data_IF_189335710819
#
_entry.id   IF_189335710819
#
_cell.length_a   1.000
_cell.length_b   1.000
_cell.length_c   1.000
_cell.angle_alpha   90.00
_cell.angle_beta   90.00
_cell.angle_gamma   90.00
#
_symmetry.space_group_name_H-M   'P 1'
#
loop_
_entity.id
_entity.type
_entity.pdbx_description
1 polymer ?
#
# COMPACT_ATOMS: atom_id res chain seq x y z
N UNK A 1 35.85 50.22 41.77
CA UNK A 1 34.90 50.36 40.73
C UNK A 1 35.15 48.83 39.68
N UNK A 2 34.08 48.29 40.68
CA UNK A 2 34.31 46.61 39.86
C UNK A 2 32.96 46.11 40.30
N UNK A 3 32.20 45.98 39.36
CA UNK A 3 30.55 45.33 39.16
C UNK A 3 30.26 45.54 37.28
N UNK A 4 31.11 45.67 36.18
CA UNK A 4 30.40 45.63 35.23
C UNK A 4 30.86 43.97 34.49
N UNK A 5 31.15 43.50 34.64
CA UNK A 5 32.63 41.95 33.67
C UNK A 5 31.58 40.92 34.01
N UNK A 6 30.73 40.82 35.04
CA UNK A 6 30.20 39.59 35.49
C UNK A 6 28.40 39.50 34.91
N UNK A 7 27.79 40.68 34.30
CA UNK A 7 26.41 40.66 34.07
C UNK A 7 26.35 40.32 32.58
N UNK A 8 27.14 40.73 31.63
CA UNK A 8 27.28 40.61 30.14
C UNK A 8 27.64 38.79 29.75
N UNK A 9 28.40 38.10 30.54
CA UNK A 9 28.68 36.96 30.63
C UNK A 9 27.17 35.81 30.84
N UNK A 10 26.15 36.20 31.46
CA UNK A 10 25.53 35.56 31.83
C UNK A 10 23.89 35.62 30.77
N UNK A 11 23.97 36.85 30.02
CA UNK A 11 23.08 36.95 28.98
C UNK A 11 23.34 36.28 27.75
N UNK A 12 24.37 35.93 27.87
CA UNK A 12 24.90 35.14 26.28
C UNK A 12 24.80 33.67 26.68
N UNK A 13 24.71 33.26 28.33
CA UNK A 13 24.86 31.49 28.37
C UNK A 13 23.39 31.72 28.19
N UNK A 14 22.61 32.65 28.69
CA UNK A 14 21.11 32.21 28.59
C UNK A 14 20.37 32.13 27.28
N UNK A 15 21.16 32.78 26.17
CA UNK A 15 20.76 32.45 24.79
C UNK A 15 20.59 31.63 23.86
N UNK A 16 21.75 30.81 24.39
CA UNK A 16 22.83 29.51 23.65
C UNK A 16 21.70 28.20 23.88
N UNK A 17 20.99 28.42 25.36
CA UNK A 17 19.58 27.56 25.84
C UNK A 17 18.81 27.83 24.99
N UNK A 18 18.51 28.22 24.04
CA UNK A 18 17.42 28.54 23.12
C UNK A 18 17.24 28.20 22.09
N UNK A 19 18.54 27.51 21.34
CA UNK A 19 19.04 26.49 20.66
C UNK A 19 18.97 25.21 20.84
N UNK A 20 18.26 24.58 21.47
CA UNK A 20 17.83 23.37 21.25
C UNK A 20 17.07 22.52 19.80
N UNK A 21 17.64 22.66 18.70
CA UNK A 21 17.06 22.65 18.05
C UNK A 21 16.36 20.73 18.25
N UNK A 22 14.85 20.18 17.90
CA UNK A 22 14.55 19.38 18.19
C UNK A 22 14.79 18.31 16.71
N UNK A 23 15.92 18.05 17.09
CA UNK A 23 16.87 17.44 15.40
C UNK A 23 16.03 15.84 15.46
N UNK A 24 15.16 15.97 14.86
CA UNK A 24 14.02 14.76 14.25
C UNK A 24 14.81 14.28 13.48
N UNK A 25 15.28 12.85 14.04
CA UNK A 25 15.78 11.39 13.32
C UNK A 25 14.96 11.08 11.73
N UNK A 26 15.13 12.08 11.05
CA UNK A 26 14.15 11.90 9.64
C UNK A 26 14.81 10.74 8.71
N UNK A 27 14.43 9.66 8.32
CA UNK A 27 14.23 8.78 7.14
C UNK A 27 15.18 9.79 5.72
N UNK A 28 15.88 9.52 5.71
CA UNK A 28 16.80 9.52 4.29
C UNK A 28 17.18 8.66 3.68
N UNK A 29 17.36 8.42 2.00
CA UNK A 29 18.02 7.59 1.28
C UNK A 29 19.81 7.13 1.54
N UNK A 30 19.77 6.53 1.26
CA UNK A 30 20.95 6.02 1.72
C UNK A 30 21.67 6.50 3.54
N UNK A 31 20.79 6.04 3.95
CA UNK A 31 21.07 5.94 5.54
C UNK A 31 22.03 5.42 5.79
N UNK A 32 22.39 4.09 5.20
CA UNK A 32 23.26 3.10 5.87
C UNK A 32 24.29 3.01 4.70
N UNK A 33 24.84 4.41 3.73
CA UNK A 33 25.61 4.17 2.81
C UNK A 33 27.71 3.86 3.75
N UNK A 34 27.31 4.87 5.01
CA UNK A 34 28.82 4.59 5.63
C UNK A 34 28.84 3.07 6.62
N UNK A 35 28.07 2.65 6.69
CA UNK A 35 27.79 1.45 8.00
C UNK A 35 27.44 -0.35 6.76
N UNK A 36 26.50 0.27 5.91
CA UNK A 36 26.51 -1.09 5.30
C UNK A 36 25.84 -0.82 3.76
N UNK A 37 27.15 -0.23 2.51
CA UNK A 37 27.22 0.51 1.80
C UNK A 37 26.19 -0.62 0.50
N UNK A 38 26.83 -1.24 0.73
CA UNK A 38 25.65 -2.87 -0.08
C UNK A 38 24.32 -3.23 0.08
N UNK A 39 23.55 -2.75 0.98
CA UNK A 39 22.40 -3.17 1.93
C UNK A 39 21.37 -3.19 0.58
N UNK A 40 20.96 -2.52 -0.24
CA UNK A 40 20.02 -2.07 -1.36
C UNK A 40 20.24 -3.02 -2.08
N UNK A 41 21.65 -3.48 -2.66
CA UNK A 41 21.82 -4.25 -3.64
C UNK A 41 21.57 -5.59 -2.80
N UNK A 42 22.04 -5.91 -1.62
CA UNK A 42 21.98 -7.37 -1.06
C UNK A 42 20.59 -7.90 -0.79
N UNK A 43 19.64 -6.55 -0.59
CA UNK A 43 18.15 -7.11 -0.20
C UNK A 43 17.54 -7.20 -2.04
N UNK A 44 18.01 -6.45 -2.66
CA UNK A 44 17.41 -6.35 -4.43
C UNK A 44 17.97 -7.93 -4.92
N UNK A 45 18.95 -8.84 -4.73
CA UNK A 45 19.55 -9.06 -5.14
C UNK A 45 18.96 -10.75 -4.33
N UNK A 46 18.38 -10.40 -3.30
CA UNK A 46 17.18 -11.40 -2.65
C UNK A 46 15.93 -11.21 -2.82
N UNK A 47 15.76 -10.51 -3.18
CA UNK A 47 14.34 -10.45 -3.77
C UNK A 47 14.07 -11.21 -4.82
N UNK A 48 14.87 -10.64 -6.01
CA UNK A 48 14.88 -11.34 -7.10
C UNK A 48 15.29 -13.06 -7.77
N UNK A 49 16.12 -13.31 -6.71
CA UNK A 49 16.22 -14.63 -6.26
C UNK A 49 14.90 -15.10 -6.22
N UNK A 50 14.38 -14.81 -4.95
CA UNK A 50 13.07 -15.31 -4.32
C UNK A 50 11.80 -15.61 -5.63
N UNK A 51 11.63 -13.91 -6.07
CA UNK A 51 10.63 -14.16 -7.23
C UNK A 51 11.39 -15.35 -8.48
N UNK A 52 12.12 -15.67 -8.62
CA UNK A 52 12.67 -16.20 -9.83
C UNK A 52 12.14 -18.04 -9.03
N UNK A 53 12.41 -18.13 -7.51
CA UNK A 53 11.75 -19.54 -7.28
C UNK A 53 10.31 -19.17 -7.26
N UNK A 54 9.48 -18.29 -6.65
CA UNK A 54 8.10 -18.22 -6.93
C UNK A 54 7.49 -16.60 -6.70
N UNK A 55 6.58 -16.78 -8.00
CA UNK A 55 6.01 -15.37 -8.03
C UNK A 55 4.87 -15.05 -6.95
N UNK A 56 4.86 -16.00 -5.98
CA UNK A 56 4.00 -15.54 -5.14
C UNK A 56 4.58 -14.44 -3.99
N UNK A 57 5.96 -14.75 -3.64
CA UNK A 57 6.85 -13.70 -3.02
C UNK A 57 6.39 -12.45 -3.74
N UNK A 58 6.02 -11.75 -5.20
CA UNK A 58 5.81 -9.80 -5.21
C UNK A 58 4.78 -10.12 -4.53
N UNK A 59 3.59 -10.50 -4.70
CA UNK A 59 2.30 -10.21 -3.68
C UNK A 59 2.57 -10.22 -2.94
N UNK A 60 2.91 -10.91 -2.44
CA UNK A 60 2.71 -11.21 -0.77
C UNK A 60 3.69 -10.59 0.01
N UNK A 61 4.96 -10.00 -0.59
CA UNK A 61 5.75 -8.84 -0.16
C UNK A 61 4.97 -7.72 -0.13
N UNK A 62 3.87 -7.48 -1.32
CA UNK A 62 3.53 -5.93 -1.44
C UNK A 62 1.49 -6.09 -0.87
N UNK A 63 1.70 -6.87 0.07
CA UNK A 63 0.44 -7.49 0.20
C UNK A 63 -0.36 -6.13 1.54
N UNK A 64 -0.96 -5.33 0.94
CA UNK A 64 -1.68 -4.32 1.25
C UNK A 64 -3.21 -4.68 1.84
N UNK A 65 -3.07 -4.31 3.23
CA UNK A 65 -5.15 -4.76 3.08
C UNK A 65 -5.50 -4.27 2.96
N UNK A 66 -6.96 -4.74 2.34
CA UNK A 66 -7.88 -3.76 2.25
C UNK A 66 -9.09 -4.41 2.02
N UNK A 67 -10.14 -4.43 3.01
CA UNK A 67 -11.52 -4.84 3.41
C UNK A 67 -12.63 -4.55 3.65
N UNK A 68 -12.43 -2.61 3.59
CA UNK A 68 -13.26 -1.32 3.82
C UNK A 68 -14.36 -1.06 2.92
N UNK A 69 -15.25 -0.51 2.99
CA UNK A 69 -15.81 0.63 1.92
C UNK A 69 -15.09 2.02 2.17
N UNK A 70 -15.38 2.28 0.86
CA UNK A 70 -14.68 3.42 0.41
C UNK A 70 -14.68 4.70 1.24
N UNK A 71 -15.79 4.69 2.03
CA UNK A 71 -15.07 6.03 3.20
C UNK A 71 -14.76 5.73 4.64
N UNK A 72 -14.51 4.12 4.62
CA UNK A 72 -13.89 3.90 5.36
C UNK A 72 -12.17 3.49 4.84
N UNK A 73 -12.14 3.83 3.86
CA UNK A 73 -10.53 3.39 3.28
C UNK A 73 -10.37 5.23 3.32
N UNK A 74 -10.82 6.12 3.00
CA UNK A 74 -10.59 7.17 2.83
C UNK A 74 -10.36 7.32 4.29
N UNK A 75 -11.13 7.22 5.06
CA UNK A 75 -10.69 8.04 6.39
C UNK A 75 -9.72 6.93 7.48
N UNK A 76 -9.52 5.83 6.89
CA UNK A 76 -7.96 4.93 7.45
C UNK A 76 -7.02 5.95 6.50
N UNK A 77 -6.70 5.62 5.07
CA UNK A 77 -5.50 6.34 4.65
C UNK A 77 -5.65 7.65 5.05
N UNK A 78 -6.08 8.80 5.30
CA UNK A 78 -6.12 9.71 5.27
C UNK A 78 -5.60 10.27 7.04
N UNK A 79 -6.34 9.18 8.12
CA UNK A 79 -5.29 9.30 9.72
C UNK A 79 -3.92 8.61 9.47
N UNK A 80 -3.61 8.09 8.30
CA UNK A 80 -2.03 7.88 8.20
C UNK A 80 -1.35 9.22 6.95
N UNK A 81 -2.31 9.96 6.69
CA UNK A 81 -1.95 11.05 6.33
C UNK A 81 -1.49 11.12 4.69
N UNK A 82 -2.21 9.86 3.94
CA UNK A 82 -2.30 9.27 2.92
C UNK A 82 -3.61 10.09 2.18
N UNK A 83 -3.58 10.90 0.88
CA UNK A 83 -4.43 11.21 0.44
C UNK A 83 -5.46 10.10 -0.72
N UNK A 84 -6.51 10.40 -0.92
CA UNK A 84 -7.55 9.75 -1.88
C UNK A 84 -6.57 9.07 -3.01
N UNK A 85 -5.74 10.37 -3.80
CA UNK A 85 -4.85 9.48 -4.46
C UNK A 85 -3.98 8.69 -4.38
N UNK A 86 -3.36 8.67 -2.75
CA UNK A 86 -2.51 7.89 -2.59
C UNK A 86 -3.21 6.33 -2.37
N UNK A 87 -4.03 6.25 -1.48
CA UNK A 87 -5.27 5.18 -1.42
C UNK A 87 -5.60 4.60 -3.15
N UNK A 88 -6.24 4.98 -3.65
CA UNK A 88 -6.32 4.34 -5.21
C UNK A 88 -5.05 4.22 -5.87
N UNK A 89 -4.03 4.61 -5.65
CA UNK A 89 -2.94 3.84 -5.78
C UNK A 89 -2.68 2.95 -5.65
N UNK A 90 -2.60 3.01 -4.29
CA UNK A 90 -1.84 1.51 -3.59
C UNK A 90 -2.87 0.82 -4.14
N UNK A 91 -3.66 0.86 -3.97
CA UNK A 91 -5.32 -0.18 -4.66
C UNK A 91 -5.13 -0.64 -5.97
N UNK A 92 -3.78 -0.53 -6.56
CA UNK A 92 -3.44 -0.76 -8.03
C UNK A 92 -2.37 -1.79 -7.92
N UNK A 93 -2.19 -2.26 -6.14
CA UNK A 93 -1.28 -3.20 -6.08
C UNK A 93 -1.61 -4.73 -6.40
N UNK A 94 -3.11 -4.69 -6.15
CA UNK A 94 -4.17 -5.64 -7.10
C UNK A 94 -4.35 -6.26 -8.28
N UNK A 95 -3.24 -5.53 -9.09
CA UNK A 95 -2.87 -5.64 -10.95
C UNK A 95 -2.06 -7.11 -10.39
N UNK A 96 -1.33 -7.30 -9.42
CA UNK A 96 -1.10 -9.14 -8.84
C UNK A 96 -1.01 -9.61 -7.80
N UNK A 97 -1.38 -11.05 -7.71
CA UNK A 97 -1.74 -11.98 -6.53
C UNK A 97 -2.95 -12.82 -6.85
N UNK A 98 -3.46 -12.90 -5.83
CA UNK A 98 -3.85 -14.01 -5.23
C UNK A 98 -4.99 -13.73 -4.10
N UNK A 99 -6.25 -14.71 -4.86
CA UNK A 99 -7.57 -13.83 -3.50
C UNK A 99 -8.20 -15.41 -3.23
N UNK A 100 -8.42 -15.76 -2.66
CA UNK A 100 -9.82 -17.17 -1.82
C UNK A 100 -10.87 -16.44 -2.27
N UNK A 101 -11.32 -17.83 -2.43
CA UNK A 101 -12.94 -17.32 -3.01
C UNK A 101 -13.84 -16.74 -1.91
N UNK A 102 -13.52 -17.72 -0.66
CA UNK A 102 -14.30 -16.95 0.37
C UNK A 102 -14.20 -15.30 0.75
N UNK A 103 -13.10 -14.80 -0.15
CA UNK A 103 -12.92 -13.87 0.11
C UNK A 103 -13.82 -12.59 -0.84
N UNK A 104 -14.88 -12.79 -1.75
CA UNK A 104 -15.44 -12.28 -2.45
C UNK A 104 -16.78 -13.13 -3.39
N UNK A 105 -17.35 -14.62 -2.50
CA UNK A 105 -18.11 -15.44 -2.85
C UNK A 105 -19.60 -14.56 -2.50
N UNK A 106 -19.69 -13.86 -1.47
CA UNK A 106 -20.66 -12.69 -1.38
C UNK A 106 -21.20 -12.14 -2.74
N UNK A 107 -20.42 -11.73 -3.51
CA UNK A 107 -20.83 -10.88 -4.86
C UNK A 107 -20.74 -11.74 -5.83
N UNK A 108 -21.08 -13.08 -5.99
CA UNK A 108 -21.33 -13.94 -6.88
C UNK A 108 -22.53 -14.83 -6.41
N UNK A 109 -22.86 -14.87 -5.55
CA UNK A 109 -23.85 -15.94 -4.66
C UNK A 109 -24.77 -15.12 -3.78
N UNK A 110 -24.29 -14.57 -2.82
CA UNK A 110 -25.20 -13.98 -2.10
C UNK A 110 -25.31 -12.65 -1.51
N UNK A 111 -24.87 -11.46 -2.75
CA UNK A 111 -24.90 -10.16 -2.83
C UNK A 111 -25.52 -9.14 -1.78
N UNK A 112 -27.33 -9.07 -1.36
CA UNK A 112 -28.07 -8.73 -0.93
C UNK A 112 -29.20 -9.82 -0.82
N UNK A 113 -29.92 -9.58 0.56
CA UNK A 113 -31.36 -10.46 0.39
C UNK A 113 -32.31 -10.45 -1.01
N UNK A 114 -32.11 -9.72 -1.89
CA UNK A 114 -32.64 -9.40 -3.07
C UNK A 114 -32.00 -9.41 -4.41
N UNK A 115 -30.76 -9.60 -3.87
CA UNK A 115 -29.45 -9.36 -5.50
C UNK A 115 -28.70 -10.77 -5.24
N UNK A 116 -28.84 -11.52 -6.20
CA UNK A 116 -27.60 -12.96 -5.83
C UNK A 116 -26.25 -12.42 -6.20
N UNK A 117 -26.21 -11.35 -7.57
CA UNK A 117 -24.71 -11.30 -8.19
C UNK A 117 -24.85 -10.05 -7.61
N UNK A 118 -23.79 -9.27 -7.45
CA UNK A 118 -23.37 -7.62 -7.59
C UNK A 118 -24.07 -7.29 -8.57
N UNK A 119 -24.64 -5.77 -8.89
CA UNK A 119 -25.00 -5.47 -10.08
C UNK A 119 -24.07 -4.72 -10.95
N UNK A 120 -22.74 -4.55 -9.65
CA UNK A 120 -21.44 -3.70 -10.69
C UNK A 120 -20.50 -4.30 -11.09
N UNK A 121 -20.77 -6.11 -11.02
CA UNK A 121 -19.89 -7.30 -11.39
C UNK A 121 -20.00 -7.40 -12.78
N UNK A 122 -19.41 -7.23 -13.43
CA UNK A 122 -19.70 -7.98 -15.17
C UNK A 122 -19.97 -8.88 -14.70
N UNK A 123 -21.25 -9.34 -15.61
CA UNK A 123 -22.50 -10.25 -15.53
C UNK A 123 -21.20 -11.69 -16.37
N UNK A 124 -20.41 -11.45 -17.26
CA UNK A 124 -19.60 -12.64 -17.99
C UNK A 124 -18.27 -12.90 -16.96
N UNK A 125 -18.10 -11.64 -16.35
CA UNK A 125 -16.95 -12.07 -15.31
C UNK A 125 -17.31 -12.47 -14.14
N UNK A 126 -18.59 -12.42 -13.75
CA UNK A 126 -19.12 -12.97 -12.45
C UNK A 126 -19.87 -14.66 -12.80
N UNK A 127 -19.73 -15.13 -13.93
CA UNK A 127 -19.89 -16.60 -14.73
C UNK A 127 -18.52 -17.32 -14.35
N UNK A 128 -17.52 -16.58 -14.94
CA UNK A 128 -16.21 -17.08 -14.98
C UNK A 128 -15.83 -17.23 -13.44
N UNK A 129 -16.16 -16.38 -12.33
CA UNK A 129 -15.85 -16.72 -11.62
C UNK A 129 -16.48 -17.77 -10.62
N UNK A 130 -17.92 -17.87 -11.13
CA UNK A 130 -18.96 -19.21 -10.65
C UNK A 130 -18.12 -20.32 -10.93
N UNK A 131 -17.28 -20.33 -12.34
CA UNK A 131 -16.56 -21.43 -12.39
C UNK A 131 -15.49 -21.67 -11.51
N UNK A 132 -14.73 -21.07 -11.70
CA UNK A 132 -13.69 -20.95 -10.43
C UNK A 132 -13.84 -21.46 -9.38
N UNK A 133 -14.58 -20.72 -8.63
CA UNK A 133 -15.32 -20.78 -7.45
C UNK A 133 -16.07 -21.04 -7.52
N UNK A 134 -17.31 -22.35 -6.94
CA UNK A 134 -18.56 -22.97 -7.06
C UNK A 134 -18.47 -23.25 -5.39
N UNK A 135 -19.69 -22.83 -4.95
CA UNK A 135 -20.22 -22.59 -3.73
C UNK A 135 -19.77 -23.27 -2.74
N UNK A 136 -19.33 -24.68 -2.91
CA UNK A 136 -18.23 -25.82 -2.00
C UNK A 136 -16.92 -25.81 -2.63
N UNK A 137 -16.33 -24.86 -3.03
CA UNK A 137 -15.17 -25.27 -3.60
C UNK A 137 -13.88 -24.94 -1.95
N UNK A 138 -13.07 -25.69 -2.30
CA UNK A 138 -12.25 -26.12 -0.96
C UNK A 138 -11.78 -25.09 -0.98
N UNK A 139 -11.86 -24.01 0.41
CA UNK A 139 -11.18 -22.98 0.98
C UNK A 139 -9.83 -22.37 0.52
N UNK A 140 -9.11 -23.32 0.41
CA UNK A 140 -7.49 -23.06 -0.31
C UNK A 140 -7.33 -22.79 -1.76
N UNK A 141 -8.00 -22.53 -2.45
CA UNK A 141 -8.34 -22.35 -3.45
C UNK A 141 -8.52 -20.82 -3.67
N UNK A 142 -7.10 -20.23 -4.17
CA UNK A 142 -7.19 -19.07 -4.61
C UNK A 142 -7.15 -18.86 -6.23
N UNK A 143 -7.81 -17.80 -6.62
CA UNK A 143 -7.73 -16.92 -8.26
C UNK A 143 -7.15 -16.14 -7.89
N UNK A 144 -6.42 -15.53 -9.47
CA UNK A 144 -5.89 -14.43 -9.59
C UNK A 144 -6.58 -13.05 -9.48
N UNK A 145 -6.26 -11.80 -8.85
CA UNK A 145 -6.79 -10.67 -8.58
C UNK A 145 -7.13 -9.73 -9.66
N UNK A 146 -6.45 -9.97 -10.87
CA UNK A 146 -6.37 -9.39 -11.93
C UNK A 146 -6.50 -10.41 -13.28
N UNK A 147 -7.59 -10.49 -13.60
CA UNK A 147 -8.37 -11.30 -14.48
C UNK A 147 -7.27 -11.28 -16.14
N UNK A 148 -6.65 -10.05 -16.17
CA UNK A 148 -6.30 -9.80 -17.56
C UNK A 148 -4.43 -10.44 -17.56
N UNK A 149 -3.50 -9.29 -16.38
CA UNK A 149 -2.30 -9.63 -16.63
C UNK A 149 -1.92 -10.13 -15.29
N UNK A 150 -2.27 -11.73 -14.72
CA UNK A 150 -1.77 -11.61 -13.05
C UNK A 150 -0.70 -11.84 -12.98
N UNK A 151 0.35 -11.73 -13.48
CA UNK A 151 1.52 -11.24 -13.66
C UNK A 151 2.24 -10.40 -13.50
N UNK A 152 1.87 -9.37 -14.54
CA UNK A 152 2.48 -8.17 -15.06
C UNK A 152 1.76 -6.68 -13.91
N UNK A 153 2.84 -6.21 -13.06
CA UNK A 153 2.91 -4.78 -12.43
C UNK A 153 2.50 -4.24 -13.43
N UNK A 154 1.39 -3.58 -14.01
CA UNK A 154 0.94 -2.64 -15.05
C UNK A 154 -0.55 -2.36 -14.61
N UNK A 155 -1.35 -1.10 -15.11
CA UNK A 155 -2.42 -0.36 -15.36
C UNK A 155 -3.34 -1.45 -15.86
N UNK A 156 -3.64 -2.78 -15.89
CA UNK A 156 -5.06 -3.57 -16.29
C UNK A 156 -5.92 -3.65 -15.19
N UNK A 157 -5.51 -3.32 -13.91
CA UNK A 157 -6.14 -3.25 -13.21
C UNK A 157 -7.45 -2.24 -13.11
N UNK A 158 -6.83 -0.75 -13.00
CA UNK A 158 -7.37 0.09 -13.22
C UNK A 158 -8.35 0.02 -14.73
N UNK A 159 -8.35 -0.70 -15.76
CA UNK A 159 -8.62 -1.12 -17.12
C UNK A 159 -9.85 -2.01 -16.47
N UNK A 160 -9.59 -3.18 -15.80
CA UNK A 160 -10.51 -3.84 -15.30
C UNK A 160 -11.45 -3.64 -14.86
N UNK A 161 -11.18 -2.47 -13.81
CA UNK A 161 -12.76 -1.35 -12.80
C UNK A 161 -13.71 -1.38 -13.84
N UNK A 162 -13.30 -0.01 -15.02
CA UNK A 162 -13.62 0.29 -15.94
C UNK A 162 -14.59 -0.31 -16.83
N UNK A 163 -14.60 -1.87 -16.54
CA UNK A 163 -15.34 -3.25 -17.15
C UNK A 163 -16.31 -3.81 -16.10
N UNK A 164 -16.50 -2.88 -14.78
CA UNK A 164 -16.68 -4.01 -14.01
C UNK A 164 -16.31 -5.19 -13.33
N UNK A 165 -14.80 -5.31 -13.69
CA UNK A 165 -14.08 -6.54 -13.29
C UNK A 165 -13.18 -6.48 -12.49
N UNK A 166 -13.51 -5.39 -11.25
CA UNK A 166 -13.12 -5.58 -10.38
C UNK A 166 -12.85 -6.59 -9.09
N UNK A 167 -12.45 -7.59 -8.63
CA UNK A 167 -12.81 -8.89 -8.09
C UNK A 167 -13.32 -8.21 -6.60
N UNK A 168 -12.66 -6.99 -5.97
CA UNK A 168 -13.20 -7.11 -4.55
C UNK A 168 -14.53 -5.71 -4.59
N UNK A 169 -15.44 -5.88 -3.54
CA UNK A 169 -16.46 -4.66 -3.45
C UNK A 169 -15.36 -3.39 -3.41
N UNK A 170 -14.46 -3.36 -2.56
CA UNK A 170 -13.39 -2.01 -2.60
C UNK A 170 -12.43 -2.22 -3.77
N UNK A 171 -12.81 -2.76 -4.07
CA UNK A 171 -11.88 -2.53 -6.32
C UNK A 171 -12.87 -1.48 -6.37
N UNK A 172 -14.01 -1.92 -7.18
CA UNK A 172 -14.94 -1.87 -8.38
C UNK A 172 -15.60 -0.52 -7.63
N UNK A 173 -15.60 -0.07 -5.96
CA UNK A 173 -16.26 0.93 -5.42
C UNK A 173 -15.26 2.10 -5.97
N UNK A 174 -14.29 2.25 -6.62
CA UNK A 174 -13.23 2.82 -6.82
C UNK A 174 -13.56 3.51 -8.17
N UNK A 175 -14.24 2.77 -9.32
CA UNK A 175 -15.00 3.41 -10.30
C UNK A 175 -16.03 3.32 -10.20
N UNK A 176 -17.05 3.15 -9.01
CA UNK A 176 -18.58 3.74 -9.08
C UNK A 176 -17.98 4.42 -8.77
N UNK A 177 -18.03 4.88 -7.41
CA UNK A 177 -17.54 6.51 -6.71
C UNK A 177 -17.50 7.24 -7.27
N UNK A 178 -18.14 8.47 -7.47
CA UNK A 178 -18.19 10.01 -8.19
C UNK A 178 -16.45 10.28 -7.61
N UNK A 179 -16.10 10.13 -6.61
CA UNK A 179 -14.88 11.14 -5.97
C UNK A 179 -14.16 10.49 -6.66
N UNK A 180 -13.65 9.26 -6.71
CA UNK A 180 -12.39 8.29 -6.94
C UNK A 180 -12.70 8.25 -8.56
N UNK A 181 -13.25 8.19 -9.67
CA UNK A 181 -13.66 7.58 -10.67
C UNK A 181 -12.78 8.43 -11.65
N UNK A 182 -12.81 9.91 -11.53
CA UNK A 182 -11.69 10.44 -12.21
C UNK A 182 -10.66 10.15 -12.10
N UNK A 183 -9.93 10.00 -11.41
CA UNK A 183 -8.18 9.11 -10.84
C UNK A 183 -8.35 7.73 -11.67
N UNK A 184 -9.25 7.14 -10.91
CA UNK A 184 -9.26 5.65 -11.87
C UNK A 184 -8.75 6.02 -13.21
N UNK A 185 -10.00 6.82 -13.75
CA UNK A 185 -9.62 7.31 -15.62
C UNK A 185 -8.46 7.31 -15.64
N UNK A 186 -7.79 8.70 -15.02
CA UNK A 186 -6.46 8.85 -15.39
C UNK A 186 -5.43 7.60 -15.43
N UNK A 187 -5.28 6.33 -14.34
CA UNK A 187 -4.25 5.64 -14.32
C UNK A 187 -4.83 4.74 -15.01
N UNK A 188 -6.26 4.39 -15.67
CA UNK A 188 -6.14 3.41 -16.21
C UNK A 188 -5.28 3.75 -18.05
N UNK A 189 -6.17 5.38 -18.51
CA UNK A 189 -5.17 5.66 -19.46
C UNK A 189 -3.96 5.40 -19.80
N UNK A 190 -3.06 6.26 -18.34
CA UNK A 190 -1.77 6.27 -18.46
C UNK A 190 -0.93 5.17 -17.51
N UNK A 191 -0.30 4.44 -17.80
CA UNK A 191 0.50 3.67 -16.95
C UNK A 191 1.72 3.95 -16.28
N UNK A 192 2.13 5.31 -16.45
CA UNK A 192 3.02 6.07 -16.55
C UNK A 192 3.04 6.99 -15.25
N UNK A 193 1.41 7.74 -15.20
CA UNK A 193 0.97 8.52 -14.15
C UNK A 193 0.63 7.32 -12.87
N UNK A 194 -0.04 5.99 -12.92
CA UNK A 194 -0.12 5.32 -12.39
C UNK A 194 0.98 4.73 -11.91
N UNK A 195 2.20 4.37 -12.02
CA UNK A 195 3.40 4.07 -11.65
C UNK A 195 4.17 5.19 -10.88
N UNK A 196 4.01 6.74 -11.42
CA UNK A 196 4.52 7.57 -10.48
C UNK A 196 3.89 7.78 -9.14
N UNK A 197 2.63 7.44 -9.65
CA UNK A 197 1.53 7.60 -7.95
C UNK A 197 1.89 6.70 -7.02
N UNK A 198 1.86 5.30 -7.23
CA UNK A 198 2.79 4.37 -6.74
C UNK A 198 3.76 4.60 -6.30
N UNK A 199 4.27 4.93 -6.85
CA UNK A 199 6.36 4.96 -6.53
C UNK A 199 5.80 6.34 -4.86
N UNK A 200 5.22 7.26 -5.70
CA UNK A 200 5.07 7.90 -4.00
C UNK A 200 4.13 7.75 -2.94
N UNK A 201 3.23 7.00 -3.57
CA UNK A 201 2.36 6.41 -2.35
C UNK A 201 2.89 5.19 -1.61
N UNK A 202 3.51 4.81 -2.21
CA UNK A 202 4.12 3.32 -1.02
C UNK A 202 5.46 3.67 -0.33
N UNK A 203 6.01 5.31 -1.14
CA UNK A 203 6.77 5.77 0.01
C UNK A 203 6.59 6.36 0.84
N UNK A 204 5.33 7.19 0.95
CA UNK A 204 4.69 7.63 2.13
C UNK A 204 4.56 6.80 2.82
N UNK A 205 3.70 5.74 2.73
CA UNK A 205 3.32 4.39 3.55
C UNK A 205 4.17 4.20 4.26
N UNK A 206 5.85 3.92 3.54
CA UNK A 206 6.49 3.35 4.46
C UNK A 206 7.09 3.96 5.50
N UNK A 207 7.03 5.60 5.30
CA UNK A 207 7.36 6.25 6.69
C UNK A 207 6.01 6.67 7.70
N UNK A 208 4.91 6.00 7.75
CA UNK A 208 3.78 6.27 8.19
C UNK A 208 4.32 5.37 9.90
N UNK A 209 4.34 6.27 11.06
CA UNK A 209 4.20 5.65 12.25
C UNK A 209 5.83 4.71 12.31
N UNK A 210 6.73 5.10 11.76
CA UNK A 210 8.76 4.71 11.87
C UNK A 210 9.22 5.55 13.45
N UNK A 211 9.46 4.44 13.47
CA UNK A 211 11.21 4.62 14.65
C UNK A 211 12.06 5.20 14.34
N UNK A 212 12.85 6.07 14.96
CA UNK A 212 14.01 6.70 14.28
C UNK A 212 14.92 7.42 16.30
N UNK A 213 15.73 7.49 15.92
CA UNK A 213 17.19 7.60 16.55
C UNK A 213 17.29 6.38 17.57
N UNK A 214 16.84 6.62 18.87
CA UNK A 214 17.20 5.60 20.17
C UNK A 214 15.83 4.72 19.90
N UNK A 215 14.58 5.21 18.91
CA UNK A 215 13.67 4.43 19.38
C UNK A 215 13.71 3.43 19.09
N UNK A 216 12.86 2.40 19.68
CA UNK A 216 13.21 0.79 19.55
C UNK A 216 14.40 0.17 19.09
N UNK A 217 14.76 -0.55 18.49
CA UNK A 217 16.35 -1.60 18.45
C UNK A 217 16.04 -2.10 16.88
N UNK A 218 17.72 -2.36 16.74
CA UNK A 218 17.70 -3.23 15.25
C UNK A 218 18.00 -4.96 15.53
N UNK A 219 16.90 -5.26 15.32
CA UNK A 219 16.64 -7.14 15.66
C UNK A 219 17.36 -7.80 14.37
N UNK A 220 18.39 -8.74 15.48
CA UNK A 220 19.22 -9.56 14.77
C UNK A 220 18.32 -10.77 13.94
N UNK A 221 17.29 -10.78 14.60
CA UNK A 221 16.33 -11.91 13.96
C UNK A 221 15.16 -11.48 14.09
N UNK A 222 14.30 -11.36 12.44
CA UNK A 222 13.16 -10.29 12.25
C UNK A 222 12.05 -11.19 13.02
N UNK A 223 12.00 -12.35 12.92
CA UNK A 223 10.84 -13.19 14.10
C UNK A 223 11.14 -12.82 15.50
N UNK A 224 11.87 -12.11 15.84
CA UNK A 224 11.66 -12.03 17.59
C UNK A 224 12.32 -10.71 18.32
N UNK A 225 11.88 -10.58 19.36
CA UNK A 225 12.74 -9.72 19.75
C UNK A 225 14.20 -9.80 20.31
N UNK A 226 15.43 -8.63 20.65
CA UNK A 226 16.52 -9.37 21.17
C UNK A 226 16.44 -9.31 22.54
#
# INVERSE_FOLDING_TARGET
MEKKTNQTIFSIFSLLLLFSSCVSAQLRTGFYQNSCPNVESIVRNAVRQKFQQTFVTAPATLRLFFHDCFVQLNTMFNRHGLSQTDMIALSGAHTLGFAHCGKFSNRIYNFSPRTRIDPSLNSGYALQLRQMCPQRVDPRIAINMDPTTPRTFDNAYFKNLQQGKGLFTSDQVLFTDQRSRATVNSFANSETAFRQAFVSAITKLGRVGVKTGNAGEIRRDCSRFN
#
